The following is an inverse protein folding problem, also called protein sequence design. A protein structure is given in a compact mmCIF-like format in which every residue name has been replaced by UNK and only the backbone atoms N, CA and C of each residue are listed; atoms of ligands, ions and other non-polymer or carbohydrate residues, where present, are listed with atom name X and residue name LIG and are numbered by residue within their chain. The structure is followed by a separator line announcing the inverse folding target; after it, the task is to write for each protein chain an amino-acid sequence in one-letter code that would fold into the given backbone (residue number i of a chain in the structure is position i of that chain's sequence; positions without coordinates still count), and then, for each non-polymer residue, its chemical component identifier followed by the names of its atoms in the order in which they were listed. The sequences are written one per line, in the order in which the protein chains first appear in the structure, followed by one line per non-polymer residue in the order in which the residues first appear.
data_IF_251508216881
#
_entry.id   IF_251508216881
#
_cell.length_a   1.000
_cell.length_b   1.000
_cell.length_c   1.000
_cell.angle_alpha   90.00
_cell.angle_beta   90.00
_cell.angle_gamma   90.00
#
_symmetry.space_group_name_H-M   'P 1'
#
loop_
_entity.id
_entity.type
_entity.pdbx_description
1 polymer ?
#
# COMPACT_ATOMS: atom_id res chain seq x y z
N UNK A 1 -0.89 -50.54 12.60
CA UNK A 1 -1.08 -50.35 10.94
C UNK A 1 -1.32 -49.14 11.08
N UNK A 2 -2.97 -48.66 10.90
CA UNK A 2 -4.30 -47.91 10.92
C UNK A 2 -3.65 -46.65 11.44
N UNK A 3 -3.14 -46.73 13.09
CA UNK A 3 -2.59 -45.82 13.73
C UNK A 3 -1.32 -44.83 13.49
N UNK A 4 -0.56 -45.60 12.87
CA UNK A 4 0.60 -45.30 11.97
C UNK A 4 0.88 -44.01 10.82
N UNK A 5 -0.38 -44.45 10.04
CA UNK A 5 -0.93 -43.98 9.07
C UNK A 5 -1.62 -42.62 9.28
N UNK A 6 -2.35 -42.72 10.19
CA UNK A 6 -3.32 -41.74 10.57
C UNK A 6 -2.49 -40.61 11.09
N UNK A 7 -1.50 -40.87 12.31
CA UNK A 7 -0.53 -39.66 12.73
C UNK A 7 0.49 -39.10 11.41
N UNK A 8 0.94 -39.99 10.73
CA UNK A 8 2.02 -39.60 9.46
C UNK A 8 0.93 -38.35 9.04
N UNK A 9 -0.31 -38.92 8.84
CA UNK A 9 -1.34 -37.89 7.79
C UNK A 9 -1.40 -36.59 8.42
N UNK A 10 -1.72 -36.67 9.85
CA UNK A 10 -2.08 -35.69 10.81
C UNK A 10 -0.80 -34.93 10.89
N UNK A 11 0.04 -35.11 10.85
CA UNK A 11 1.49 -34.55 10.55
C UNK A 11 1.62 -33.64 9.41
N UNK A 12 1.38 -34.09 8.51
CA UNK A 12 1.21 -33.34 6.98
C UNK A 12 0.13 -32.12 7.11
N UNK A 13 -0.92 -32.93 7.75
CA UNK A 13 -1.99 -31.78 7.07
C UNK A 13 -1.59 -30.30 8.45
N UNK A 14 -0.88 -31.05 9.60
CA UNK A 14 -0.78 -29.87 10.29
C UNK A 14 0.51 -29.35 10.14
N UNK A 15 1.23 -29.45 9.32
CA UNK A 15 2.60 -29.00 8.76
C UNK A 15 2.12 -27.39 7.59
N UNK A 16 1.04 -28.35 7.18
CA UNK A 16 0.13 -27.28 5.79
C UNK A 16 -0.26 -26.06 6.56
N UNK A 17 -1.30 -26.50 7.34
CA UNK A 17 -2.11 -25.35 7.94
C UNK A 17 -1.07 -24.50 9.16
N UNK A 18 -0.21 -24.85 9.18
CA UNK A 18 0.80 -24.46 10.24
C UNK A 18 1.71 -23.36 9.25
N UNK A 19 1.94 -23.85 7.75
CA UNK A 19 3.13 -23.24 6.84
C UNK A 19 1.90 -22.05 6.14
N UNK A 20 0.66 -22.30 6.21
CA UNK A 20 -0.51 -21.33 5.54
C UNK A 20 -0.43 -20.25 6.64
N UNK A 21 -0.99 -20.42 7.61
CA UNK A 21 -0.87 -19.08 8.75
C UNK A 21 0.58 -18.02 8.83
N UNK A 22 1.30 -19.09 8.81
CA UNK A 22 3.02 -18.32 8.94
C UNK A 22 3.12 -17.47 8.12
N UNK A 23 2.96 -18.16 6.70
CA UNK A 23 2.93 -17.06 5.68
C UNK A 23 1.53 -15.62 6.19
N UNK A 24 0.87 -16.04 6.28
CA UNK A 24 -0.53 -14.63 6.54
C UNK A 24 0.58 -13.75 7.91
N UNK A 25 0.58 -14.53 8.76
CA UNK A 25 1.41 -13.30 9.75
C UNK A 25 2.70 -12.84 8.96
N UNK A 26 3.70 -13.50 8.69
CA UNK A 26 4.94 -13.14 8.28
C UNK A 26 5.05 -12.09 6.52
N UNK A 27 3.54 -11.88 5.87
CA UNK A 27 3.65 -11.26 5.18
C UNK A 27 3.54 -9.68 5.07
N UNK A 28 4.53 -9.00 4.36
CA UNK A 28 5.15 -7.54 4.57
C UNK A 28 4.73 -6.95 3.48
N UNK A 29 3.87 -5.61 3.41
CA UNK A 29 3.71 -5.57 2.00
C UNK A 29 4.74 -4.41 1.78
N UNK A 30 5.41 -4.03 0.14
CA UNK A 30 6.19 -3.45 -0.53
C UNK A 30 5.92 -2.14 -1.15
N UNK A 31 6.51 -1.12 -0.45
CA UNK A 31 6.31 0.44 -1.17
C UNK A 31 6.20 0.47 -2.38
N UNK A 32 6.84 -0.27 -2.91
CA UNK A 32 6.81 -0.49 -5.03
C UNK A 32 5.80 -1.04 -5.36
N UNK A 33 5.20 -1.48 -4.71
CA UNK A 33 3.90 -2.61 -5.48
C UNK A 33 2.95 -1.95 -5.07
N UNK A 34 1.89 -1.64 -5.74
CA UNK A 34 0.51 -1.04 -5.37
C UNK A 34 -0.17 -2.27 -4.22
N UNK A 35 -0.36 -1.41 -3.22
CA UNK A 35 -1.62 -1.75 -2.01
C UNK A 35 -2.82 -2.75 -2.14
N UNK A 36 -3.39 -1.98 -3.77
CA UNK A 36 -4.52 -2.89 -4.21
C UNK A 36 -4.16 -4.77 -4.65
N UNK A 37 -3.18 -5.22 -5.84
CA UNK A 37 -2.43 -6.02 -5.69
C UNK A 37 -1.89 -7.29 -4.14
N UNK A 38 -1.45 -6.45 -3.39
CA UNK A 38 -0.68 -6.81 -2.31
C UNK A 38 -2.16 -7.10 -1.16
N UNK A 39 -2.90 -6.46 -1.12
CA UNK A 39 -3.92 -6.68 -0.34
C UNK A 39 -4.74 -8.01 -1.35
N UNK A 40 -4.98 -8.06 -2.55
CA UNK A 40 -5.19 -9.53 -2.87
C UNK A 40 -4.51 -10.19 -2.88
N UNK A 41 -3.34 -10.45 -2.63
CA UNK A 41 -2.25 -11.47 -2.34
C UNK A 41 -2.14 -11.86 -1.21
N UNK A 42 -2.85 -10.61 -0.14
CA UNK A 42 -3.18 -11.18 1.65
C UNK A 42 -4.12 -12.12 1.12
N UNK A 43 -5.60 -11.72 0.40
CA UNK A 43 -6.40 -12.59 0.16
C UNK A 43 -6.15 -14.04 0.25
N UNK A 44 -5.50 -14.00 -1.01
CA UNK A 44 -5.11 -15.58 -1.13
C UNK A 44 -4.54 -16.30 -0.80
N UNK A 45 -4.17 -15.49 0.54
CA UNK A 45 -3.11 -16.62 1.43
C UNK A 45 -4.40 -16.85 2.48
N UNK A 46 -4.97 -15.90 2.95
CA UNK A 46 -6.31 -16.38 3.93
C UNK A 46 -7.43 -17.08 3.23
N UNK A 47 -7.50 -17.33 1.74
CA UNK A 47 -8.05 -18.23 1.19
C UNK A 47 -7.36 -19.83 1.34
N UNK A 48 -6.69 -20.21 1.31
CA UNK A 48 -5.45 -21.17 1.30
C UNK A 48 -5.72 -21.67 2.93
N UNK A 49 -5.98 -20.95 3.71
CA UNK A 49 -6.06 -20.86 5.25
C UNK A 49 -7.23 -21.60 5.82
N UNK A 50 -8.28 -20.96 5.08
CA UNK A 50 -9.79 -21.37 5.00
C UNK A 50 -9.52 -22.62 4.33
N UNK A 51 -9.23 -23.12 3.19
CA UNK A 51 -9.23 -23.98 2.18
C UNK A 51 -8.46 -25.05 3.15
N UNK A 52 -7.37 -25.18 4.05
CA UNK A 52 -6.83 -25.79 4.92
C UNK A 52 -7.44 -26.33 6.26
N UNK A 53 -9.24 -25.53 6.45
CA UNK A 53 -10.00 -25.82 7.25
C UNK A 53 -10.11 -24.97 8.21
N UNK A 54 -8.99 -23.73 8.77
CA UNK A 54 -9.19 -22.82 9.77
C UNK A 54 -9.68 -21.23 9.26
N UNK A 55 -10.89 -21.41 9.93
CA UNK A 55 -11.90 -20.20 10.37
C UNK A 55 -11.26 -18.86 10.37
N UNK A 56 -10.93 -17.84 9.54
CA UNK A 56 -10.52 -16.85 9.58
C UNK A 56 -11.71 -15.67 9.93
N UNK A 57 -11.88 -14.89 10.58
CA UNK A 57 -13.09 -14.05 10.77
C UNK A 57 -12.68 -12.70 10.06
N UNK A 58 -13.59 -12.35 9.14
CA UNK A 58 -13.54 -11.12 8.35
C UNK A 58 -12.73 -9.69 8.87
N UNK A 59 -13.08 -9.10 10.49
CA UNK A 59 -12.59 -8.46 11.32
C UNK A 59 -11.04 -8.33 11.16
N UNK A 60 -10.87 -10.12 11.81
CA UNK A 60 -9.49 -10.83 11.85
C UNK A 60 -8.23 -10.07 10.41
N UNK A 61 -9.24 -10.12 9.24
CA UNK A 61 -8.49 -10.07 8.32
C UNK A 61 -8.58 -8.46 7.58
N UNK A 62 -9.47 -7.63 7.89
CA UNK A 62 -9.49 -6.36 7.97
C UNK A 62 -8.58 -5.54 8.65
N UNK A 63 -8.48 -6.56 10.17
CA UNK A 63 -7.25 -5.51 10.65
C UNK A 63 -5.73 -5.77 10.44
N UNK A 64 -5.58 -7.05 9.96
CA UNK A 64 -4.42 -7.28 9.74
C UNK A 64 -3.86 -6.54 7.83
N UNK A 65 -4.72 -6.25 7.57
CA UNK A 65 -5.11 -5.43 6.40
C UNK A 65 -4.29 -4.09 6.32
N UNK A 66 -5.13 -3.38 7.24
CA UNK A 66 -4.68 -1.99 8.01
C UNK A 66 -3.58 -2.01 8.48
N UNK A 67 -3.24 -2.83 9.37
CA UNK A 67 -1.60 -3.28 10.15
C UNK A 67 -0.77 -3.40 9.02
N UNK A 68 -0.63 -4.30 8.25
CA UNK A 68 0.31 -4.38 7.23
C UNK A 68 0.52 -3.13 6.23
N UNK A 69 -0.14 -2.17 5.37
CA UNK A 69 0.22 -1.14 5.88
C UNK A 69 1.62 -0.36 5.56
N UNK A 70 2.10 0.62 4.85
CA UNK A 70 3.11 1.20 5.63
C UNK A 70 3.16 2.20 5.70
N UNK A 71 3.66 2.76 6.74
CA UNK A 71 3.91 4.29 7.71
C UNK A 71 3.36 5.43 7.78
N UNK A 72 3.60 5.57 5.61
CA UNK A 72 3.02 6.32 4.67
C UNK A 72 1.83 6.40 4.44
N UNK A 73 0.77 5.52 5.09
CA UNK A 73 -0.50 5.29 5.09
C UNK A 73 -0.93 5.54 6.47
N UNK A 74 -0.37 6.03 7.34
CA UNK A 74 -0.67 6.44 9.02
C UNK A 74 -1.83 6.96 9.31
N UNK A 75 -1.93 8.15 8.45
CA UNK A 75 -3.03 8.85 8.39
C UNK A 75 -4.56 8.61 7.84
N UNK A 76 -4.75 7.30 6.72
CA UNK A 76 -5.20 6.60 6.38
C UNK A 76 -5.86 5.44 7.41
N UNK A 77 -4.60 5.02 7.85
CA UNK A 77 -5.08 3.91 9.50
C UNK A 77 -5.49 4.19 10.05
N UNK A 78 -5.23 5.73 10.57
CA UNK A 78 -5.98 6.18 12.01
C UNK A 78 -7.51 6.50 11.33
N UNK A 79 -8.08 6.97 10.16
CA UNK A 79 -8.99 7.65 10.09
C UNK A 79 -9.62 6.31 9.65
N UNK A 80 -9.34 4.75 9.27
CA UNK A 80 -10.07 3.68 9.27
C UNK A 80 -10.32 2.61 10.77
N UNK A 81 -9.07 2.85 11.67
CA UNK A 81 -9.38 2.98 13.48
C UNK A 81 -10.42 3.54 14.06
N UNK A 82 -10.93 4.73 13.79
CA UNK A 82 -11.92 5.80 14.14
C UNK A 82 -13.20 5.30 13.87
N UNK A 83 -13.05 4.53 12.71
CA UNK A 83 -14.60 4.63 12.05
C UNK A 83 -15.43 3.37 13.34
N UNK A 84 -16.46 3.89 13.48
CA UNK A 84 -17.72 2.87 14.03
C UNK A 84 -18.40 1.90 13.90
N UNK A 85 -18.26 2.07 12.30
CA UNK A 85 -19.04 0.90 11.70
C UNK A 85 -17.93 -0.10 11.08
N UNK A 86 -18.30 -1.73 11.06
CA UNK A 86 -17.63 -2.51 10.91
C UNK A 86 -17.10 -2.53 9.56
N UNK A 87 -16.15 -2.75 9.23
CA UNK A 87 -15.61 -2.55 7.96
C UNK A 87 -15.77 -3.81 7.10
N UNK A 88 -16.25 -4.00 5.88
CA UNK A 88 -15.97 -5.25 5.33
C UNK A 88 -14.63 -5.40 4.41
N UNK A 89 -14.17 -6.13 4.08
CA UNK A 89 -13.02 -6.40 3.11
C UNK A 89 -13.24 -5.61 1.80
N UNK A 90 -14.60 -6.10 1.10
CA UNK A 90 -15.13 -5.25 0.07
C UNK A 90 -14.68 -3.79 -0.05
N UNK A 91 -15.17 -3.11 1.42
CA UNK A 91 -15.45 -1.52 1.32
C UNK A 91 -13.65 -1.45 1.89
N UNK A 92 -13.01 -2.17 2.11
CA UNK A 92 -11.91 -1.40 2.26
C UNK A 92 -11.15 -1.84 1.38
N UNK A 93 -10.98 -2.60 0.34
CA UNK A 93 -10.56 -2.70 -0.91
C UNK A 93 -11.19 -1.26 -1.99
N UNK A 94 -12.30 -1.26 -1.69
CA UNK A 94 -12.85 0.27 -2.38
C UNK A 94 -12.06 1.46 -2.00
N UNK A 95 -12.11 1.06 -0.77
CA UNK A 95 -11.81 2.84 -0.08
C UNK A 95 -9.53 2.94 -0.41
N UNK A 96 -8.91 1.94 -0.10
CA UNK A 96 -7.24 1.51 -0.82
C UNK A 96 -7.14 1.82 -2.71
N UNK A 97 -8.08 1.29 -3.10
CA UNK A 97 -8.07 1.51 -4.70
C UNK A 97 -8.57 3.44 -4.77
N UNK A 98 -9.11 3.99 -3.78
CA UNK A 98 -9.28 5.32 -4.04
C UNK A 98 -8.16 6.20 -3.43
N UNK A 99 -7.78 6.01 -2.97
CA UNK A 99 -6.61 6.48 -1.34
C UNK A 99 -5.46 5.88 -2.70
N UNK A 100 -5.02 5.06 -2.87
CA UNK A 100 -3.69 5.03 -3.95
C UNK A 100 -3.85 5.34 -5.15
N UNK A 101 -4.99 5.82 -5.85
CA UNK A 101 -5.11 6.55 -7.12
C UNK A 101 -4.78 8.05 -6.64
N UNK A 102 -5.67 8.78 -5.82
CA UNK A 102 -5.67 10.03 -4.73
C UNK A 102 -3.90 10.54 -4.58
N UNK A 103 -3.66 9.53 -4.23
CA UNK A 103 -1.71 9.30 -3.89
C UNK A 103 -1.06 9.47 -5.02
N UNK A 104 -1.32 9.00 -6.64
CA UNK A 104 -1.10 8.81 -7.17
C UNK A 104 -0.91 10.33 -7.85
N UNK A 105 -2.06 10.84 -8.26
CA UNK A 105 -2.13 11.91 -8.92
C UNK A 105 -1.92 13.56 -8.16
N UNK A 106 -1.35 13.60 -6.75
CA UNK A 106 -1.14 14.46 -5.88
C UNK A 106 0.48 14.08 -6.26
N UNK A 107 1.02 13.08 -6.69
CA UNK A 107 2.50 13.46 -6.70
C UNK A 107 2.58 13.83 -8.37
N UNK A 108 1.91 13.70 -8.94
CA UNK A 108 1.77 14.60 -10.56
C UNK A 108 1.53 15.39 -10.68
N UNK A 109 0.53 16.45 -9.56
CA UNK A 109 0.19 18.09 -9.53
C UNK A 109 1.21 18.19 -8.47
N UNK A 110 2.14 17.26 -7.84
CA UNK A 110 3.36 18.18 -7.40
C UNK A 110 4.69 18.43 -8.66
N UNK A 111 5.12 17.35 -9.32
CA UNK A 111 6.14 17.13 -10.20
C UNK A 111 5.33 18.43 -11.05
N UNK A 112 4.91 18.71 -11.64
CA UNK A 112 4.03 19.80 -12.64
C UNK A 112 4.24 20.57 -11.58
N UNK A 113 4.11 21.20 -10.89
CA UNK A 113 3.98 22.56 -10.04
C UNK A 113 5.65 22.94 -9.77
N UNK A 114 6.38 22.07 -9.68
CA UNK A 114 7.59 21.98 -9.42
C UNK A 114 8.43 22.54 -10.97
N UNK A 115 8.11 21.84 -11.67
CA UNK A 115 8.87 22.11 -13.14
C UNK A 115 8.01 23.88 -13.79
N UNK A 116 7.56 24.01 -12.89
CA UNK A 116 6.35 25.80 -13.73
C UNK A 116 7.53 26.25 -12.77
N UNK A 117 8.07 26.23 -12.05
CA UNK A 117 8.49 27.37 -10.88
C UNK A 117 9.80 27.18 -11.33
N UNK A 118 10.79 25.98 -11.93
CA UNK A 118 12.02 25.98 -12.45
C UNK A 118 12.07 26.90 -13.60
N UNK A 119 10.64 26.60 -14.42
CA UNK A 119 10.98 27.46 -16.07
C UNK A 119 10.61 29.19 -15.77
N UNK A 120 9.98 29.16 -14.25
CA UNK A 120 9.77 30.97 -13.97
C UNK A 120 10.98 31.39 -13.53
N UNK A 121 11.89 30.61 -12.77
CA UNK A 121 13.08 31.46 -12.28
C UNK A 121 14.10 31.77 -13.47
N UNK A 122 14.01 31.37 -14.75
CA UNK A 122 14.88 30.97 -15.63
C UNK A 122 15.11 32.64 -16.70
N UNK A 123 13.77 33.43 -16.52
CA UNK A 123 13.03 34.58 -17.37
C UNK A 123 13.51 35.21 -16.67
N UNK A 124 13.90 35.73 -15.21
CA UNK A 124 14.90 37.13 -14.75
C UNK A 124 15.87 37.50 -14.77
N UNK A 125 17.02 37.21 -15.74
CA UNK A 125 18.32 37.57 -16.02
C UNK A 125 18.07 37.61 -17.00
N UNK A 126 18.46 39.35 -17.84
CA UNK A 126 19.66 39.63 -18.57
C UNK A 126 18.18 41.10 -19.10
N UNK A 127 18.71 41.97 -19.00
CA UNK A 127 19.16 43.30 -19.30
C UNK A 127 19.60 44.61 -18.99
N UNK A 128 20.35 44.37 -18.13
CA UNK A 128 21.23 45.67 -18.08
C UNK A 128 22.45 46.43 -18.12
N UNK A 129 22.86 46.17 -19.81
CA UNK A 129 23.64 46.09 -20.12
C UNK A 129 23.70 48.52 -20.39
N UNK A 130 24.63 48.84 -19.77
CA UNK A 130 25.07 50.41 -20.08
C UNK A 130 25.75 50.55 -21.62
N UNK A 131 25.36 51.56 -21.80
CA UNK A 131 26.05 52.21 -22.90
C UNK A 131 26.33 53.86 -22.46
N UNK A 132 27.59 54.27 -22.18
CA UNK A 132 27.85 55.67 -21.62
C UNK A 132 28.26 55.39 -23.23
N UNK A 133 28.09 56.65 -24.43
CA UNK A 133 29.40 57.29 -25.37
C UNK A 133 29.44 58.64 -25.52
N UNK A 134 30.16 59.15 -24.87
CA UNK A 134 30.97 60.49 -25.53
C UNK A 134 30.71 60.85 -27.19
N UNK A 135 30.23 61.83 -27.81
CA UNK A 135 30.57 62.31 -28.81
C UNK A 135 30.08 63.52 -28.61
N UNK A 136 30.56 65.11 -28.78
CA UNK A 136 31.53 66.30 -29.57
C UNK A 136 30.24 66.34 -30.48
N UNK A 137 29.66 67.82 -30.54
CA UNK A 137 29.90 68.83 -31.04
C UNK A 137 29.74 70.36 -30.03
#
# INVERSE_FOLDING_TARGET
MWKALEQKYNTKEAGKKKYACSRFFNYKMSKNVSVVVQTQDLQMIVHEIIFEGIQVDEQIQVAAIIDKLWNSWKEFQEGLRHKKSQLSIVNLMTRLQIEEEARKQDKKNEALANNKHANHTNNHQDNGNANGNDAKK
#
